data_IF_464768919088
#
_entry.id   IF_464768919088
#
_cell.length_a   1.000
_cell.length_b   1.000
_cell.length_c   1.000
_cell.angle_alpha   90.00
_cell.angle_beta   90.00
_cell.angle_gamma   90.00
#
_symmetry.space_group_name_H-M   'P 1'
#
loop_
_entity.id
_entity.type
_entity.pdbx_description
1 polymer ?
#
# COMPACT_ATOMS: atom_id res chain seq x y z
N UNK A 1 26.50 -37.23 3.94
CA UNK A 1 26.48 -35.86 4.74
C UNK A 1 26.51 -34.36 4.01
N UNK A 2 27.54 -34.56 2.94
CA UNK A 2 28.06 -33.16 2.25
C UNK A 2 26.21 -32.22 1.41
N UNK A 3 26.04 -33.45 0.83
CA UNK A 3 24.97 -32.84 0.12
C UNK A 3 23.53 -32.09 1.37
N UNK A 4 23.82 -32.92 2.07
CA UNK A 4 22.32 -32.42 3.45
C UNK A 4 22.85 -31.47 3.73
N UNK A 5 24.11 -30.61 3.90
CA UNK A 5 24.32 -29.45 4.22
C UNK A 5 24.50 -28.75 3.34
N UNK A 6 24.59 -28.78 2.21
CA UNK A 6 24.39 -27.86 0.84
C UNK A 6 23.10 -27.48 0.95
N UNK A 7 21.85 -28.00 1.14
CA UNK A 7 20.61 -28.43 1.25
C UNK A 7 20.20 -27.37 2.07
N UNK A 8 20.64 -27.54 3.07
CA UNK A 8 20.59 -26.43 4.84
C UNK A 8 21.16 -25.24 4.66
N UNK A 9 22.03 -25.18 3.99
CA UNK A 9 22.72 -23.67 3.72
C UNK A 9 21.80 -22.71 2.10
N UNK A 10 21.40 -23.58 1.56
CA UNK A 10 20.69 -23.22 0.57
C UNK A 10 19.43 -22.53 1.37
N UNK A 11 18.93 -23.37 2.21
CA UNK A 11 17.70 -23.21 2.81
C UNK A 11 17.99 -21.77 3.71
N UNK A 12 18.45 -22.15 4.16
CA UNK A 12 19.56 -20.53 5.17
C UNK A 12 19.67 -19.19 4.61
N UNK A 13 19.85 -19.37 3.89
CA UNK A 13 20.38 -18.41 2.39
C UNK A 13 19.09 -17.71 1.86
N UNK A 14 17.66 -18.46 1.98
CA UNK A 14 16.40 -18.23 1.11
C UNK A 14 15.53 -17.55 2.49
N UNK A 15 15.82 -17.96 3.74
CA UNK A 15 15.21 -17.76 4.47
C UNK A 15 15.57 -15.94 5.53
N UNK A 16 16.75 -15.68 5.10
CA UNK A 16 17.46 -14.50 5.56
C UNK A 16 16.74 -14.03 4.76
N UNK A 17 16.98 -13.84 3.38
CA UNK A 17 16.26 -13.11 1.94
C UNK A 17 15.19 -12.36 2.13
N UNK A 18 14.06 -13.35 3.22
CA UNK A 18 12.69 -13.45 3.28
C UNK A 18 12.48 -12.21 4.24
N UNK A 19 13.43 -12.20 5.28
CA UNK A 19 12.99 -11.01 6.45
C UNK A 19 13.26 -9.32 5.82
N UNK A 20 13.78 -8.91 5.14
CA UNK A 20 13.76 -7.70 4.60
C UNK A 20 13.07 -7.09 3.65
N UNK A 21 11.73 -7.15 4.32
CA UNK A 21 10.48 -6.56 4.86
C UNK A 21 10.42 -5.30 5.65
N UNK A 22 11.19 -4.21 5.42
CA UNK A 22 11.30 -3.02 6.38
C UNK A 22 9.12 -2.79 6.36
N UNK A 23 8.94 -3.40 7.39
CA UNK A 23 7.21 -3.10 7.90
C UNK A 23 7.61 -1.78 8.44
N UNK A 24 7.29 -0.94 8.20
CA UNK A 24 6.57 0.69 8.78
C UNK A 24 6.72 0.66 9.98
N UNK A 25 8.06 0.62 10.57
CA UNK A 25 7.75 0.93 12.43
C UNK A 25 7.22 2.01 12.84
N UNK A 26 6.86 2.89 12.39
CA UNK A 26 6.48 4.31 12.72
C UNK A 26 5.28 4.42 12.06
N UNK A 27 3.86 5.02 12.46
CA UNK A 27 2.83 5.35 11.81
C UNK A 27 3.17 5.98 10.75
N UNK A 28 4.04 7.35 11.55
CA UNK A 28 4.47 8.80 10.49
C UNK A 28 5.06 8.25 9.18
N UNK A 29 5.56 7.55 9.19
CA UNK A 29 6.48 6.87 7.76
C UNK A 29 5.52 6.41 7.09
N UNK A 30 4.29 5.57 7.17
CA UNK A 30 3.31 4.63 6.48
C UNK A 30 2.44 6.06 6.49
N UNK A 31 2.24 7.03 6.86
CA UNK A 31 1.49 8.04 6.39
C UNK A 31 2.03 8.90 5.17
N UNK A 32 3.47 9.13 5.32
CA UNK A 32 4.08 9.54 4.40
C UNK A 32 4.42 8.90 2.87
N UNK A 33 4.43 7.69 3.08
CA UNK A 33 4.51 6.69 1.82
C UNK A 33 3.59 6.36 1.24
N UNK A 34 2.06 6.51 1.96
CA UNK A 34 1.29 6.55 1.67
C UNK A 34 0.20 7.92 0.86
N UNK A 35 0.93 9.29 1.34
CA UNK A 35 1.02 9.93 0.59
C UNK A 35 2.01 10.54 -1.05
N UNK A 36 3.21 9.58 -0.61
CA UNK A 36 3.94 9.59 -1.69
C UNK A 36 3.24 8.69 -3.08
N UNK A 37 3.03 8.23 -2.51
CA UNK A 37 2.17 6.79 -3.68
C UNK A 37 1.05 7.68 -4.46
N UNK A 38 -0.17 8.43 -3.89
CA UNK A 38 -1.27 8.34 -4.22
C UNK A 38 -0.92 10.19 -4.77
N UNK A 39 0.12 10.85 -4.32
CA UNK A 39 0.58 12.13 -5.17
C UNK A 39 1.64 12.30 -6.25
N UNK A 40 0.93 11.57 -7.53
CA UNK A 40 1.62 11.31 -8.78
C UNK A 40 1.55 12.11 -9.43
N UNK A 41 2.41 12.65 -10.80
CA UNK A 41 2.41 13.30 -11.45
C UNK A 41 1.24 13.18 -12.56
N UNK A 42 0.75 13.88 -13.48
CA UNK A 42 -0.21 14.28 -13.95
C UNK A 42 -0.19 13.24 -15.32
N UNK A 43 -0.84 12.29 -15.57
CA UNK A 43 -0.69 11.31 -16.76
C UNK A 43 0.23 10.06 -16.42
N UNK A 44 0.45 9.90 -14.30
CA UNK A 44 1.14 8.38 -14.66
C UNK A 44 -0.17 7.89 -13.55
N UNK A 45 0.03 6.87 -13.40
CA UNK A 45 -1.24 6.02 -12.42
C UNK A 45 -0.67 5.44 -10.99
N UNK A 46 -1.37 5.57 -10.23
CA UNK A 46 -0.97 5.30 -8.95
C UNK A 46 -0.97 3.68 -9.20
N UNK A 47 0.45 3.11 -8.21
CA UNK A 47 0.65 2.24 -7.75
C UNK A 47 -0.16 1.54 -6.51
N UNK A 48 -1.35 0.58 -7.43
CA UNK A 48 -2.37 0.58 -6.36
C UNK A 48 -2.04 -0.97 -5.89
N UNK A 49 -0.90 -1.55 -6.57
CA UNK A 49 -0.81 -2.89 -5.90
C UNK A 49 0.44 -3.27 -4.99
N UNK A 50 1.05 -2.00 -5.26
CA UNK A 50 1.91 -1.73 -4.07
C UNK A 50 1.36 -0.51 -3.08
N UNK A 51 0.37 -0.07 -3.33
CA UNK A 51 -0.49 0.39 -2.19
C UNK A 51 -1.09 -0.66 -1.09
N UNK A 52 -1.42 -1.58 -1.95
CA UNK A 52 -2.35 -2.89 -1.53
C UNK A 52 -1.36 -3.29 -0.01
N UNK A 53 -0.32 -3.64 -0.08
CA UNK A 53 1.08 -4.14 0.45
C UNK A 53 0.89 -2.97 1.85
N UNK A 54 0.31 -2.45 1.97
CA UNK A 54 0.90 -1.15 3.05
C UNK A 54 -0.21 -1.76 4.26
N UNK A 55 -0.96 -2.56 3.95
CA UNK A 55 -2.31 -2.46 4.75
C UNK A 55 -3.00 -4.05 4.75
N UNK A 56 -3.67 -4.48 6.47
CA UNK A 56 -4.28 -5.62 6.12
C UNK A 56 -5.31 -5.57 5.04
N UNK A 57 -5.81 -6.85 4.50
CA UNK A 57 -6.94 -6.96 3.64
C UNK A 57 -8.22 -6.56 4.64
N UNK A 58 -8.21 -6.30 5.79
CA UNK A 58 -9.69 -5.83 6.67
C UNK A 58 -9.75 -4.30 7.00
N UNK A 59 -8.61 -3.78 6.34
CA UNK A 59 -8.08 -2.28 6.53
C UNK A 59 -9.66 -1.58 5.81
N UNK A 60 -9.99 -0.91 7.13
CA UNK A 60 -11.42 0.00 6.31
C UNK A 60 -10.64 1.80 6.14
N UNK A 61 -11.28 2.64 5.54
CA UNK A 61 -11.13 4.02 5.42
C UNK A 61 -12.00 4.51 5.30
N UNK A 62 -11.86 5.63 6.01
CA UNK A 62 -12.88 6.79 6.09
C UNK A 62 -12.25 7.97 5.02
N UNK A 63 -13.40 8.48 4.62
CA UNK A 63 -13.03 9.72 3.69
C UNK A 63 -13.89 10.87 4.25
N UNK A 64 -13.48 11.83 3.76
CA UNK A 64 -14.60 12.92 4.63
C UNK A 64 -14.88 13.81 3.31
N UNK A 65 -16.09 13.68 2.89
CA UNK A 65 -16.41 14.56 1.64
C UNK A 65 -16.99 15.87 1.69
N UNK A 66 -17.17 16.77 1.15
CA UNK A 66 -18.77 17.85 1.67
C UNK A 66 -18.73 18.01 -0.20
N UNK A 67 -20.34 17.26 0.25
CA UNK A 67 -21.48 17.50 -0.87
C UNK A 67 -23.10 18.49 -0.39
N UNK A 68 -23.36 19.50 -1.19
CA UNK A 68 -24.21 20.54 -0.98
C UNK A 68 -24.27 21.39 0.67
N UNK A 69 -22.93 21.64 0.62
CA UNK A 69 -22.34 22.32 1.75
C UNK A 69 -22.48 21.62 3.08
N UNK A 70 -22.51 20.49 3.22
CA UNK A 70 -22.76 19.34 4.00
C UNK A 70 -21.60 18.43 3.94
N UNK A 71 -20.88 18.24 5.19
CA UNK A 71 -19.70 16.96 6.08
C UNK A 71 -20.42 15.83 5.75
N UNK A 72 -19.89 14.48 4.58
CA UNK A 72 -20.30 13.28 4.69
C UNK A 72 -19.03 12.10 4.82
N UNK A 73 -19.17 11.35 5.31
CA UNK A 73 -18.77 10.64 6.08
C UNK A 73 -18.71 9.35 5.44
N UNK A 74 -17.69 8.83 4.36
CA UNK A 74 -18.29 7.53 3.80
C UNK A 74 -16.81 6.40 4.45
N UNK A 75 -17.33 5.58 4.53
CA UNK A 75 -16.26 4.28 4.81
C UNK A 75 -16.65 2.86 4.14
N UNK A 76 -14.99 3.04 3.32
CA UNK A 76 -15.06 2.21 2.43
C UNK A 76 -14.05 0.57 3.22
N UNK A 77 -14.29 -0.66 2.18
CA UNK A 77 -12.99 -1.08 2.25
C UNK A 77 -11.37 -0.83 1.51
N UNK A 78 -10.62 -1.50 1.82
CA UNK A 78 -9.12 -1.41 0.97
C UNK A 78 -9.51 -1.45 -0.52
N UNK A 79 -10.48 -2.37 -0.85
CA UNK A 79 -10.62 -2.69 -2.63
C UNK A 79 -11.43 -1.46 -2.76
N UNK A 80 -12.45 -1.23 -2.01
CA UNK A 80 -13.70 0.15 -2.60
C UNK A 80 -12.44 1.19 -2.91
N UNK A 81 -11.45 1.15 -1.86
CA UNK A 81 -10.64 2.57 -1.71
C UNK A 81 -9.86 3.21 -3.10
N UNK A 82 -9.41 1.35 -2.76
CA UNK A 82 -8.05 1.33 -4.34
C UNK A 82 -9.19 1.40 -5.92
N UNK A 83 -9.98 1.20 -5.89
CA UNK A 83 -11.19 1.68 -7.25
C UNK A 83 -11.32 3.05 -7.63
N UNK A 84 -11.20 3.86 -6.22
CA UNK A 84 -11.46 5.41 -6.07
C UNK A 84 -10.04 6.25 -7.03
N UNK A 85 -9.08 5.32 -6.39
CA UNK A 85 -7.84 5.70 -7.19
C UNK A 85 -7.55 5.49 -8.61
N UNK A 86 -8.48 4.53 -9.05
CA UNK A 86 -8.11 4.82 -10.55
C UNK A 86 -9.32 5.65 -11.14
N UNK A 87 -9.70 6.41 -10.79
CA UNK A 87 -10.61 7.75 -11.72
C UNK A 87 -9.86 8.69 -12.19
N UNK A 88 -9.85 8.70 -12.95
CA UNK A 88 -9.80 10.19 -14.08
C UNK A 88 -9.09 11.04 -13.27
N UNK A 89 -10.30 11.61 -12.10
CA UNK A 89 -10.26 12.38 -11.37
C UNK A 89 -8.61 12.37 -10.90
N UNK A 90 -8.31 11.59 -10.26
CA UNK A 90 -6.86 11.23 -9.49
C UNK A 90 -5.62 10.95 -10.83
N UNK A 91 -5.84 10.82 -12.53
CA UNK A 91 -4.82 11.35 -12.96
C UNK A 91 -4.25 11.94 -14.03
N UNK A 92 -4.87 13.15 -13.18
CA UNK A 92 -4.89 14.59 -13.60
C UNK A 92 -2.92 15.50 -12.71
N UNK A 93 -3.24 14.80 -11.45
CA UNK A 93 -2.06 15.14 -10.91
C UNK A 93 -1.79 15.90 -10.08
N UNK A 94 -1.99 16.04 -8.61
CA UNK A 94 -1.88 16.68 -7.42
C UNK A 94 -0.91 16.51 -6.32
#
# INVERSE_FOLDING_TARGET
MKVYASIIALFTLVYTQAQDKKIFQNPSELVKETQRIISIESGKKIDTAYFRTLFLPTANFTVVGKENKKFMHETMSLNEFLETLTDEYYSLGY
#
